data_IF_730788343558
#
_entry.id   IF_730788343558
#
_cell.length_a   1.000
_cell.length_b   1.000
_cell.length_c   1.000
_cell.angle_alpha   90.00
_cell.angle_beta   90.00
_cell.angle_gamma   90.00
#
_symmetry.space_group_name_H-M   'P 1'
#
loop_
_entity.id
_entity.type
_entity.pdbx_description
1 polymer ?
#
# COMPACT_ATOMS: atom_id res chain seq x y z
N UNK A 1 15.32 10.25 -4.60
CA UNK A 1 16.27 9.27 -5.27
C UNK A 1 15.46 8.15 -5.13
N UNK A 2 14.80 7.51 -6.31
CA UNK A 2 13.95 6.26 -6.50
C UNK A 2 14.90 4.90 -6.48
N UNK A 3 15.33 4.94 -5.68
CA UNK A 3 15.84 3.23 -5.20
C UNK A 3 15.02 1.99 -6.27
N UNK A 4 16.04 1.92 -7.64
CA UNK A 4 15.02 0.16 -7.81
C UNK A 4 15.81 -0.75 -7.54
N UNK A 5 15.38 -1.61 -7.36
CA UNK A 5 15.64 -3.18 -6.85
C UNK A 5 15.01 -4.38 -8.35
N UNK A 6 16.49 -5.19 -8.67
CA UNK A 6 15.90 -6.11 -9.32
C UNK A 6 15.36 -7.49 -9.00
N UNK A 7 14.85 -8.20 -9.71
CA UNK A 7 13.98 -9.24 -9.19
C UNK A 7 15.17 -10.29 -7.72
N UNK A 8 16.42 -10.42 -8.43
CA UNK A 8 17.20 -10.72 -7.17
C UNK A 8 17.81 -9.88 -6.32
N UNK A 9 17.92 -8.98 -6.24
CA UNK A 9 17.62 -8.18 -5.03
C UNK A 9 16.47 -7.67 -4.02
N UNK A 10 15.43 -8.23 -4.69
CA UNK A 10 13.75 -8.20 -4.34
C UNK A 10 13.81 -9.15 -3.47
N UNK A 11 13.96 -10.71 -4.05
CA UNK A 11 14.07 -11.58 -3.37
C UNK A 11 14.88 -11.80 -1.82
N UNK A 12 16.07 -11.50 -2.28
CA UNK A 12 17.17 -11.23 -1.48
C UNK A 12 17.16 -10.40 0.18
N UNK A 13 16.31 -9.21 -0.28
CA UNK A 13 15.50 -8.20 0.50
C UNK A 13 14.11 -8.53 1.85
N UNK A 14 13.47 -9.57 1.01
CA UNK A 14 12.22 -10.08 1.70
C UNK A 14 12.48 -11.65 2.02
N UNK A 15 12.71 -11.44 3.45
CA UNK A 15 12.22 -13.19 4.03
C UNK A 15 11.48 -13.81 3.62
N UNK A 16 11.70 -15.36 3.24
CA UNK A 16 11.07 -16.37 2.46
C UNK A 16 10.09 -16.01 0.71
N UNK A 17 10.41 -14.97 0.48
CA UNK A 17 10.28 -14.56 -0.90
C UNK A 17 11.33 -15.65 -1.96
N UNK A 18 10.49 -16.10 -2.83
CA UNK A 18 11.11 -17.06 -4.07
C UNK A 18 10.66 -15.95 -4.82
N UNK A 19 11.77 -16.48 -6.42
CA UNK A 19 11.67 -15.90 -7.34
C UNK A 19 9.88 -15.82 -8.07
N UNK A 20 9.80 -17.08 -8.08
CA UNK A 20 8.67 -18.52 -8.45
C UNK A 20 7.52 -17.46 -8.00
N UNK A 21 7.69 -16.80 -6.32
CA UNK A 21 6.71 -16.21 -5.59
C UNK A 21 6.32 -15.21 -6.22
N UNK A 22 7.55 -14.07 -6.08
CA UNK A 22 7.73 -13.06 -6.68
C UNK A 22 6.83 -12.76 -7.78
N UNK A 23 7.02 -13.17 -9.17
CA UNK A 23 6.49 -13.74 -10.29
C UNK A 23 5.11 -14.08 -10.18
N UNK A 24 4.32 -14.84 -9.65
CA UNK A 24 2.82 -15.21 -8.79
C UNK A 24 2.30 -14.31 -8.35
N UNK A 25 3.10 -12.75 -7.46
CA UNK A 25 2.42 -12.41 -6.90
C UNK A 25 2.37 -10.56 -8.06
N UNK A 26 3.58 -10.76 -9.31
CA UNK A 26 3.37 -10.08 -10.14
C UNK A 26 1.84 -10.11 -11.47
N UNK A 27 1.96 -11.67 -11.80
CA UNK A 27 1.04 -12.10 -12.19
C UNK A 27 -0.51 -12.05 -11.72
N UNK A 28 -0.43 -11.47 -10.41
CA UNK A 28 -2.12 -11.75 -9.61
C UNK A 28 -2.00 -9.95 -9.72
N UNK A 29 -1.25 -8.94 -10.44
CA UNK A 29 -1.03 -7.83 -10.39
C UNK A 29 -1.20 -7.12 -8.81
N UNK A 30 -0.62 -7.64 -7.73
CA UNK A 30 -0.78 -7.47 -7.02
C UNK A 30 0.45 -6.29 -7.07
N UNK A 31 1.41 -6.41 -7.98
CA UNK A 31 2.44 -5.40 -7.99
C UNK A 31 2.69 -4.78 -9.46
N UNK A 32 2.92 -3.43 -9.29
CA UNK A 32 3.38 -2.72 -11.15
C UNK A 32 4.48 -3.05 -10.79
N UNK A 33 5.48 -3.27 -11.17
CA UNK A 33 7.12 -3.13 -11.61
C UNK A 33 7.34 -2.42 -13.10
N UNK A 34 8.24 -1.45 -12.65
CA UNK A 34 8.13 -1.38 -13.94
C UNK A 34 8.96 -2.22 -14.75
N UNK A 35 9.75 -2.12 -16.61
CA UNK A 35 10.35 -2.33 -17.22
C UNK A 35 11.31 -1.41 -17.77
N UNK A 36 12.42 -2.38 -17.38
CA UNK A 36 13.57 -1.29 -18.16
C UNK A 36 14.86 -2.08 -18.54
N UNK A 37 14.48 -1.82 -19.91
CA UNK A 37 16.02 -2.93 -21.08
C UNK A 37 15.43 -4.28 -20.49
N UNK A 38 14.11 -4.74 -20.75
CA UNK A 38 13.58 -5.99 -20.56
C UNK A 38 13.72 -6.51 -19.47
N UNK A 39 14.09 -6.29 -18.43
CA UNK A 39 13.91 -6.41 -16.57
C UNK A 39 12.82 -5.80 -16.25
N UNK A 40 12.58 -6.30 -15.13
CA UNK A 40 11.78 -5.99 -13.95
C UNK A 40 12.53 -5.34 -13.30
N UNK A 41 11.84 -4.10 -12.25
CA UNK A 41 12.80 -3.42 -11.43
C UNK A 41 11.32 -2.43 -10.62
N UNK A 42 11.74 -3.02 -9.78
CA UNK A 42 10.78 -2.78 -8.11
C UNK A 42 11.26 -1.58 -7.22
N UNK A 43 10.67 -0.56 -7.19
CA UNK A 43 10.53 0.42 -6.63
C UNK A 43 10.70 0.27 -4.77
N UNK A 44 11.17 1.00 -3.67
CA UNK A 44 10.70 0.76 -2.25
C UNK A 44 9.28 0.95 -2.21
N UNK A 45 8.35 1.10 -2.88
CA UNK A 45 6.85 0.77 -2.63
C UNK A 45 6.26 -0.62 -2.80
N UNK A 46 7.51 -1.18 -3.78
CA UNK A 46 6.65 -2.65 -4.05
C UNK A 46 7.87 -3.42 -3.35
N UNK A 47 8.82 -3.23 -2.80
CA UNK A 47 9.67 -3.79 -1.56
C UNK A 47 8.86 -3.62 -0.41
N UNK A 48 8.36 -3.13 0.05
CA UNK A 48 7.46 -2.74 1.46
C UNK A 48 6.33 -3.23 1.25
N UNK A 49 5.60 -3.25 -0.25
CA UNK A 49 4.32 -4.03 -0.35
C UNK A 49 4.47 -5.42 -0.20
N UNK A 50 5.82 -6.51 -0.56
CA UNK A 50 5.91 -7.54 -0.63
C UNK A 50 6.36 -8.50 0.46
N UNK A 51 7.38 -7.83 1.75
CA UNK A 51 7.06 -7.99 2.83
C UNK A 51 5.93 -7.91 3.60
N UNK A 52 4.80 -7.21 3.47
CA UNK A 52 3.56 -7.27 3.86
C UNK A 52 2.46 -8.72 3.35
N UNK A 53 3.21 -8.97 1.66
CA UNK A 53 2.13 -9.74 1.18
C UNK A 53 3.27 -11.39 1.36
N UNK A 54 4.19 -11.60 1.66
CA UNK A 54 5.12 -12.59 2.30
C UNK A 54 4.49 -12.71 3.41
N UNK A 55 4.51 -11.99 4.78
CA UNK A 55 3.97 -11.34 6.31
C UNK A 55 2.52 -12.04 6.05
N UNK A 56 1.76 -12.16 5.29
CA UNK A 56 0.22 -12.29 5.27
C UNK A 56 -0.25 -13.89 4.19
N UNK A 57 0.79 -14.23 3.11
CA UNK A 57 0.51 -15.37 2.93
C UNK A 57 1.70 -16.39 3.74
N UNK A 58 2.04 -16.29 4.52
CA UNK A 58 2.79 -16.88 5.62
C UNK A 58 1.60 -17.01 6.80
N UNK A 59 2.08 -15.87 7.80
CA UNK A 59 0.97 -16.43 8.68
C UNK A 59 -0.28 -16.99 9.03
N UNK A 60 -1.35 -16.46 7.24
CA UNK A 60 -2.72 -16.78 6.87
C UNK A 60 -2.84 -17.92 6.16
N UNK A 61 -1.71 -18.70 5.93
CA UNK A 61 -1.84 -19.55 4.65
C UNK A 61 -2.65 -19.43 3.72
N UNK A 62 -2.90 -17.93 3.46
CA UNK A 62 -3.17 -17.57 1.94
C UNK A 62 -2.97 -17.78 0.43
N UNK A 63 -3.50 -18.01 -0.19
CA UNK A 63 -2.67 -18.00 -1.74
C UNK A 63 -2.84 -16.36 -1.94
N UNK A 64 -2.11 -16.35 -3.44
CA UNK A 64 -1.11 -15.11 -3.27
C UNK A 64 -2.53 -14.34 -3.99
N UNK A 65 -3.74 -14.66 -4.38
CA UNK A 65 -5.19 -13.56 -4.89
C UNK A 65 -5.82 -13.63 -3.63
N UNK A 66 -5.53 -14.48 -2.45
CA UNK A 66 -6.59 -13.99 -1.28
C UNK A 66 -5.90 -12.88 -0.57
N UNK A 67 -3.84 -13.34 -0.60
CA UNK A 67 -3.37 -11.85 -0.24
C UNK A 67 -3.42 -10.55 -0.86
N UNK A 68 -3.77 -10.41 -2.25
CA UNK A 68 -3.56 -9.41 -3.04
C UNK A 68 -5.22 -8.74 -2.97
N UNK A 69 -6.14 -9.85 -2.22
CA UNK A 69 -7.37 -9.34 -1.96
C UNK A 69 -7.38 -8.47 -0.94
N UNK A 70 -6.50 -8.84 0.48
CA UNK A 70 -6.55 -8.88 1.62
C UNK A 70 -5.84 -7.15 1.61
N UNK A 71 -4.75 -7.45 0.82
CA UNK A 71 -3.62 -5.84 0.43
C UNK A 71 -4.63 -4.89 -0.09
N UNK A 72 -4.96 -4.87 -1.06
CA UNK A 72 -5.99 -3.81 -1.86
C UNK A 72 -6.96 -3.60 -0.79
N UNK A 73 -7.28 -3.79 0.14
CA UNK A 73 -8.34 -3.34 1.44
C UNK A 73 -7.63 -2.76 2.20
N UNK A 74 -6.28 -3.10 2.80
CA UNK A 74 -5.15 -2.21 3.84
C UNK A 74 -5.27 -1.11 3.06
N UNK A 75 -4.78 -1.20 1.67
CA UNK A 75 -4.38 -0.11 0.45
C UNK A 75 -5.68 0.91 0.55
N UNK A 76 -6.79 0.42 0.35
CA UNK A 76 -7.95 1.49 0.77
C UNK A 76 -8.45 1.84 1.66
N UNK A 77 -7.99 0.69 3.25
CA UNK A 77 -8.16 1.74 4.16
C UNK A 77 -7.28 3.19 4.61
N UNK A 78 -5.46 2.92 4.19
CA UNK A 78 -4.68 3.70 3.96
C UNK A 78 -5.43 4.77 3.04
N UNK A 79 -5.57 4.60 2.09
CA UNK A 79 -6.35 6.16 0.80
C UNK A 79 -7.14 6.45 1.91
N UNK A 80 -8.45 5.78 2.34
CA UNK A 80 -8.91 6.74 3.11
C UNK A 80 -8.59 7.76 4.37
N UNK A 81 -7.53 6.69 5.25
CA UNK A 81 -7.05 7.65 5.91
C UNK A 81 -6.18 8.37 5.95
N UNK A 82 -5.60 9.02 4.43
CA UNK A 82 -4.77 9.83 3.94
C UNK A 82 -6.17 11.05 3.50
N UNK A 83 -7.10 10.82 3.37
CA UNK A 83 -8.26 11.79 2.44
C UNK A 83 -8.53 12.09 3.58
N UNK A 84 -9.62 11.00 4.70
CA UNK A 84 -9.29 12.11 6.08
C UNK A 84 -8.09 13.29 6.63
N UNK A 85 -7.24 12.90 6.68
CA UNK A 85 -6.04 13.52 7.17
C UNK A 85 -6.16 14.84 6.48
N UNK A 86 -5.96 14.84 4.85
CA UNK A 86 -6.04 15.76 4.38
C UNK A 86 -7.55 16.54 4.46
N UNK A 87 -8.32 16.55 5.01
CA UNK A 87 -9.88 17.19 4.82
C UNK A 87 -9.46 17.77 6.26
N UNK A 88 -8.76 17.13 7.45
CA UNK A 88 -8.52 17.40 8.62
C UNK A 88 -7.39 18.79 8.58
N UNK A 89 -6.76 18.83 7.66
CA UNK A 89 -6.06 19.74 7.47
C UNK A 89 -6.34 21.09 7.10
N UNK A 90 -7.02 20.94 5.79
CA UNK A 90 -7.98 22.18 5.09
C UNK A 90 -9.03 22.41 5.99
N UNK A 91 -9.67 21.73 6.68
CA UNK A 91 -10.57 22.35 8.09
C UNK A 91 -9.47 22.97 9.21
N UNK A 92 -8.46 22.39 9.42
CA UNK A 92 -8.02 23.05 10.41
C UNK A 92 -7.29 24.71 9.82
N UNK A 93 -6.97 24.65 8.84
CA UNK A 93 -6.69 25.95 7.70
C UNK A 93 -7.98 27.41 7.41
N UNK A 94 -9.12 26.54 8.10
CA UNK A 94 -10.19 27.38 7.95
C UNK A 94 -10.04 28.30 9.23
N UNK A 95 -11.25 29.63 8.91
CA UNK A 95 -11.00 30.42 10.15
C UNK A 95 -11.67 29.96 11.37
N UNK A 96 -11.97 30.25 12.53
CA UNK A 96 -12.51 29.46 13.87
C UNK A 96 -13.84 29.70 13.80
N UNK A 97 -14.72 30.54 12.98
CA UNK A 97 -16.15 30.64 12.93
C UNK A 97 -16.24 29.59 12.25
N UNK A 98 -15.77 29.17 10.83
CA UNK A 98 -16.27 27.87 10.11
C UNK A 98 -16.02 26.64 10.60
N UNK A 99 -15.03 26.56 11.44
CA UNK A 99 -14.52 25.37 12.25
C UNK A 99 -15.22 24.80 13.33
N UNK A 100 -15.59 26.18 13.90
CA UNK A 100 -16.84 25.98 15.16
C UNK A 100 -18.49 25.51 14.77
N UNK A 101 -18.67 25.91 13.10
CA UNK A 101 -20.04 25.94 12.81
C UNK A 101 -20.00 23.88 12.60
N UNK A 102 -18.64 23.78 11.55
CA UNK A 102 -18.67 22.61 11.28
C UNK A 102 -18.57 21.54 12.30
N UNK A 103 -17.89 22.03 13.57
CA UNK A 103 -18.21 21.05 14.58
C UNK A 103 -19.30 20.97 15.65
N UNK A 104 -20.08 21.81 15.56
CA UNK A 104 -21.62 21.69 16.35
C UNK A 104 -22.15 20.65 14.93
N UNK A 105 -21.95 20.81 13.75
CA UNK A 105 -22.75 20.62 12.49
C UNK A 105 -22.62 18.46 12.73
N UNK A 106 -21.39 18.33 13.33
CA UNK A 106 -20.63 16.99 12.82
C UNK A 106 -21.05 16.56 14.57
N UNK A 107 -21.03 17.09 15.59
CA UNK A 107 -21.43 16.65 16.78
C UNK A 107 -23.30 16.29 16.89
N UNK A 108 -23.90 17.11 16.00
CA UNK A 108 -25.32 16.66 15.57
C UNK A 108 -25.70 15.25 14.77
N UNK A 109 -24.52 14.66 14.27
CA UNK A 109 -24.93 13.73 13.19
C UNK A 109 -24.58 12.19 14.10
N UNK A 110 -23.91 12.67 15.27
CA UNK A 110 -23.26 11.07 16.07
C UNK A 110 -24.44 11.11 16.72
#
# INVERSE_FOLDING_TARGET
MTHFYSETEVVASVEGLTVTRLRAFVAANCLAPDEREGRLVFGEADVARLNLLAELSADFDMDEDAAALVLSLVDQIHGLRRELRALGAAVAEEPEEVRARLRTRLAARR
#
